data_IF_520253102211
#
_entry.id   IF_520253102211
#
_cell.length_a   1.000
_cell.length_b   1.000
_cell.length_c   1.000
_cell.angle_alpha   90.00
_cell.angle_beta   90.00
_cell.angle_gamma   90.00
#
_symmetry.space_group_name_H-M   'P 1'
#
loop_
_entity.id
_entity.type
_entity.pdbx_description
1 polymer ?
#
# COMPACT_ATOMS: atom_id res chain seq x y z
N UNK A 1 -10.91 10.66 21.06
CA UNK A 1 -9.67 10.08 22.09
C UNK A 1 -9.72 8.62 22.23
N UNK A 2 -8.81 8.13 21.34
CA UNK A 2 -8.73 6.56 21.71
C UNK A 2 -7.87 5.74 20.18
N UNK A 3 -7.96 6.66 18.89
CA UNK A 3 -6.75 5.43 18.15
C UNK A 3 -5.68 6.00 18.12
N UNK A 4 -5.42 6.90 18.93
CA UNK A 4 -3.60 7.40 18.70
C UNK A 4 -3.64 6.56 20.72
N UNK A 5 -4.40 6.31 21.14
CA UNK A 5 -3.64 5.68 22.57
C UNK A 5 -3.69 4.41 22.08
N UNK A 6 -4.69 3.33 21.18
CA UNK A 6 -4.72 2.35 20.95
C UNK A 6 -3.32 1.92 20.24
N UNK A 7 -2.71 3.18 19.16
CA UNK A 7 -1.57 2.72 18.65
C UNK A 7 -0.24 2.58 19.48
N UNK A 8 -0.22 3.46 20.54
CA UNK A 8 0.53 3.74 21.24
C UNK A 8 0.83 2.69 22.76
N UNK A 9 -0.41 1.76 22.56
CA UNK A 9 -0.07 0.47 23.39
C UNK A 9 0.17 -0.65 22.74
N UNK A 10 -0.42 -1.09 21.01
CA UNK A 10 0.29 -1.80 20.01
C UNK A 10 2.04 -1.42 20.14
N UNK A 11 1.99 -0.41 20.02
CA UNK A 11 3.55 0.25 19.85
C UNK A 11 4.21 -0.22 20.88
N UNK A 12 4.17 -0.13 22.04
CA UNK A 12 4.29 -0.24 23.59
C UNK A 12 4.24 -1.50 23.93
N UNK A 13 3.54 -2.50 23.56
CA UNK A 13 2.84 -3.99 23.46
C UNK A 13 4.51 -5.05 23.54
N UNK A 14 5.07 -5.04 22.47
CA UNK A 14 6.67 -5.35 22.12
C UNK A 14 7.12 -5.22 23.31
N UNK A 15 7.28 -3.56 23.70
CA UNK A 15 8.56 -3.15 24.78
C UNK A 15 7.83 -3.34 26.17
N UNK A 16 6.60 -3.73 26.43
CA UNK A 16 6.38 -4.23 28.26
C UNK A 16 6.02 -5.78 27.93
N UNK A 17 5.95 -6.08 27.08
CA UNK A 17 5.97 -7.90 27.26
C UNK A 17 7.72 -8.22 26.62
N UNK A 18 8.56 -7.31 26.17
CA UNK A 18 9.59 -7.62 26.51
C UNK A 18 10.38 -7.45 27.63
N UNK A 19 9.80 -6.63 28.44
CA UNK A 19 10.24 -7.10 29.73
C UNK A 19 10.93 -8.03 30.60
N UNK A 20 11.86 -8.46 29.91
CA UNK A 20 12.41 -9.91 30.50
C UNK A 20 12.70 -10.23 31.62
N UNK A 21 12.89 -8.96 32.88
CA UNK A 21 13.67 -9.34 33.66
C UNK A 21 12.35 -9.92 35.10
N UNK A 22 11.21 -9.99 34.91
CA UNK A 22 9.84 -10.25 35.18
C UNK A 22 9.16 -11.30 34.98
N UNK A 23 9.43 -12.28 33.36
CA UNK A 23 8.56 -13.09 33.27
C UNK A 23 9.18 -14.59 33.13
N UNK A 24 8.02 -15.51 33.64
CA UNK A 24 8.43 -17.16 33.56
C UNK A 24 9.40 -17.41 32.28
N UNK A 25 10.41 -18.74 32.99
CA UNK A 25 11.05 -18.48 31.71
C UNK A 25 10.57 -19.75 30.41
N UNK A 26 9.31 -20.06 30.32
CA UNK A 26 8.97 -20.44 29.43
C UNK A 26 8.28 -19.50 28.78
N UNK A 27 8.14 -18.36 28.59
CA UNK A 27 7.73 -16.99 28.00
C UNK A 27 9.11 -16.04 27.55
N UNK A 28 10.33 -16.41 28.67
CA UNK A 28 11.48 -16.42 27.56
C UNK A 28 11.86 -17.30 26.47
N UNK A 29 11.99 -18.33 26.80
CA UNK A 29 12.23 -19.11 25.32
C UNK A 29 11.32 -19.09 24.50
N UNK A 30 10.16 -18.46 24.31
CA UNK A 30 9.40 -18.68 23.52
C UNK A 30 9.70 -17.25 22.28
N UNK A 31 10.06 -16.27 23.45
CA UNK A 31 10.37 -14.95 22.59
C UNK A 31 12.01 -15.17 22.20
N UNK A 32 12.93 -15.73 22.42
CA UNK A 32 13.95 -16.26 21.86
C UNK A 32 13.80 -17.46 20.69
N UNK A 33 13.36 -17.94 20.87
CA UNK A 33 12.56 -18.89 19.23
C UNK A 33 12.01 -17.98 18.51
N UNK A 34 11.23 -16.96 18.74
CA UNK A 34 10.80 -16.22 17.86
C UNK A 34 11.40 -15.31 17.32
N UNK A 35 12.68 -14.54 18.00
CA UNK A 35 13.76 -13.55 17.64
C UNK A 35 14.52 -14.61 16.53
N UNK A 36 14.80 -15.91 17.10
CA UNK A 36 15.71 -16.63 15.68
C UNK A 36 14.97 -16.96 15.09
N UNK A 37 13.66 -17.20 14.54
CA UNK A 37 12.69 -17.48 13.64
C UNK A 37 13.00 -16.41 13.03
N UNK A 38 12.44 -14.89 13.36
CA UNK A 38 12.49 -14.13 12.72
C UNK A 38 13.95 -13.70 12.11
N UNK A 39 14.87 -13.84 12.85
CA UNK A 39 16.09 -13.75 11.78
C UNK A 39 16.50 -14.42 10.52
N UNK A 40 16.02 -16.05 10.91
CA UNK A 40 15.98 -16.80 9.66
C UNK A 40 14.82 -16.47 8.88
N UNK A 41 13.72 -16.33 9.19
CA UNK A 41 13.00 -15.94 7.80
C UNK A 41 13.30 -14.35 7.43
N UNK A 42 14.36 -13.63 7.59
CA UNK A 42 14.69 -12.50 6.19
C UNK A 42 15.52 -12.84 5.10
N UNK A 43 15.81 -14.30 5.55
CA UNK A 43 16.29 -14.96 4.36
C UNK A 43 15.18 -15.33 2.92
N UNK A 44 13.96 -15.46 3.53
CA UNK A 44 13.09 -16.08 2.72
C UNK A 44 11.95 -14.92 2.57
N UNK A 45 12.59 -13.75 3.05
CA UNK A 45 11.60 -12.44 2.69
C UNK A 45 11.73 -11.88 1.32
N UNK A 46 13.13 -11.50 0.93
CA UNK A 46 12.94 -10.89 -0.46
C UNK A 46 12.80 -11.92 -1.32
N UNK A 47 12.79 -13.14 -1.46
CA UNK A 47 12.19 -13.67 -2.59
C UNK A 47 10.69 -13.90 -2.80
N UNK A 48 10.26 -14.08 -1.65
CA UNK A 48 8.85 -13.74 -1.63
C UNK A 48 8.46 -12.70 -2.10
N UNK A 49 9.17 -11.60 -1.85
CA UNK A 49 8.38 -10.13 -1.88
C UNK A 49 8.66 -9.69 -3.31
N UNK A 50 10.33 -10.15 -3.76
CA UNK A 50 10.56 -10.18 -5.61
C UNK A 50 9.15 -10.76 -6.03
N UNK A 51 8.67 -12.02 -5.91
CA UNK A 51 8.24 -12.96 -6.51
C UNK A 51 6.77 -11.98 -6.46
N UNK A 52 6.14 -11.96 -5.38
CA UNK A 52 4.87 -11.00 -5.62
C UNK A 52 4.79 -9.95 -6.04
N UNK A 53 6.31 -9.45 -6.02
CA UNK A 53 6.19 -8.05 -7.29
C UNK A 53 6.21 -8.10 -8.33
N UNK A 54 6.85 -8.78 -8.69
CA UNK A 54 6.73 -9.58 -10.35
C UNK A 54 5.20 -10.04 -11.03
N UNK A 55 4.89 -10.73 -10.07
CA UNK A 55 3.64 -11.40 -10.18
C UNK A 55 2.29 -10.14 -10.45
N UNK A 56 2.27 -9.42 -9.86
CA UNK A 56 1.73 -7.99 -9.41
C UNK A 56 2.35 -7.10 -10.86
N UNK A 57 3.49 -7.00 -11.12
CA UNK A 57 3.63 -6.49 -11.70
C UNK A 57 2.98 -6.81 -13.81
N UNK A 58 3.18 -8.04 -13.94
CA UNK A 58 2.17 -8.86 -14.87
C UNK A 58 1.42 -8.31 -15.10
N UNK A 59 0.51 -8.90 -13.87
CA UNK A 59 -1.07 -8.60 -13.84
C UNK A 59 -1.64 -7.28 -14.33
N UNK A 60 -0.81 -5.86 -13.45
CA UNK A 60 -0.99 -4.84 -14.49
C UNK A 60 -1.21 -4.75 -15.81
N UNK A 61 0.49 -5.07 -16.39
CA UNK A 61 0.44 -5.44 -17.76
C UNK A 61 -0.70 -5.97 -18.56
N UNK A 62 -1.15 -7.13 -18.17
CA UNK A 62 -1.63 -7.76 -18.68
C UNK A 62 -3.35 -7.19 -18.83
N UNK A 63 -3.32 -6.46 -17.88
CA UNK A 63 -4.82 -5.72 -17.71
C UNK A 63 -4.77 -4.51 -18.53
N UNK A 64 -3.77 -3.75 -18.75
CA UNK A 64 -3.77 -2.74 -19.81
C UNK A 64 -3.73 -2.89 -21.19
N UNK A 65 -3.04 -4.65 -21.49
CA UNK A 65 -3.45 -4.79 -23.02
C UNK A 65 -4.44 -5.11 -23.49
N UNK A 66 -5.37 -5.63 -22.08
CA UNK A 66 -6.52 -5.64 -23.10
C UNK A 66 -7.72 -4.25 -22.73
N UNK A 67 -7.25 -3.50 -21.70
CA UNK A 67 -8.35 -2.19 -21.79
C UNK A 67 -7.76 -2.31 -23.52
N UNK A 68 -6.56 -1.81 -23.98
CA UNK A 68 -6.21 -0.97 -25.08
C UNK A 68 -6.99 -1.94 -26.50
N UNK A 69 -6.83 -3.56 -26.07
CA UNK A 69 -7.49 -4.38 -27.09
C UNK A 69 -9.04 -4.07 -27.38
N UNK A 70 -10.05 -3.93 -26.34
CA UNK A 70 -11.22 -3.56 -26.02
C UNK A 70 -11.55 -2.40 -26.58
N UNK A 71 -10.81 -1.16 -26.08
CA UNK A 71 -10.84 0.63 -26.32
C UNK A 71 -10.52 0.94 -28.16
N UNK A 72 -11.52 1.13 -28.65
CA UNK A 72 -11.74 1.81 -30.00
C UNK A 72 -10.53 3.34 -29.88
N UNK A 73 -9.76 3.17 -28.73
CA UNK A 73 -9.05 4.63 -29.19
C UNK A 73 -7.18 4.51 -29.61
N UNK A 74 -7.34 5.38 -30.38
CA UNK A 74 -5.68 5.17 -30.89
C UNK A 74 -4.87 5.79 -30.06
N UNK A 75 -4.79 6.04 -28.94
CA UNK A 75 -4.35 6.80 -27.97
C UNK A 75 -3.81 5.98 -26.84
N UNK A 76 -2.40 5.35 -26.93
CA UNK A 76 -1.87 4.66 -26.21
C UNK A 76 -1.24 5.02 -24.71
N UNK A 77 -1.37 6.18 -24.44
CA UNK A 77 -0.65 6.98 -23.71
C UNK A 77 -1.76 7.26 -22.65
N UNK A 78 -3.06 7.18 -22.85
CA UNK A 78 -4.19 7.23 -22.07
C UNK A 78 -4.05 6.23 -21.19
N UNK A 79 -4.03 4.78 -21.64
CA UNK A 79 -3.50 3.25 -20.42
C UNK A 79 -2.25 3.33 -19.72
N UNK A 80 -1.05 3.61 -20.39
CA UNK A 80 0.04 3.57 -19.76
C UNK A 80 1.14 4.60 -20.43
N UNK A 81 1.42 5.93 -19.19
CA UNK A 81 2.33 6.71 -19.98
C UNK A 81 3.53 6.44 -19.32
N UNK A 82 4.71 6.38 -20.16
CA UNK A 82 5.61 6.40 -19.78
C UNK A 82 6.18 7.56 -18.79
N UNK A 83 6.08 8.61 -19.56
CA UNK A 83 6.58 10.25 -19.14
C UNK A 83 6.30 10.14 -17.59
N UNK A 84 4.88 9.91 -16.73
CA UNK A 84 4.81 9.74 -15.63
C UNK A 84 5.45 9.27 -15.13
N UNK A 85 5.56 9.93 -13.53
CA UNK A 85 6.88 9.21 -12.49
C UNK A 85 5.84 7.29 -12.37
N UNK A 86 6.62 6.65 -11.91
CA UNK A 86 6.56 4.93 -11.81
C UNK A 86 4.86 4.78 -10.90
N UNK A 87 4.54 5.53 -10.22
CA UNK A 87 3.78 4.87 -9.28
C UNK A 87 2.16 5.78 -9.85
N UNK A 88 1.96 6.73 -11.40
CA UNK A 88 1.15 7.31 -11.47
C UNK A 88 0.72 6.92 -13.06
N UNK A 89 1.92 5.62 -13.43
CA UNK A 89 1.50 5.46 -14.77
C UNK A 89 0.31 4.65 -15.23
N UNK A 90 -0.47 3.92 -13.93
CA UNK A 90 -1.52 2.75 -13.96
C UNK A 90 -2.55 3.66 -14.80
N UNK A 91 -3.18 3.43 -16.02
CA UNK A 91 -4.15 3.49 -16.50
C UNK A 91 -5.50 4.00 -14.89
N UNK A 92 -5.75 3.00 -13.71
CA UNK A 92 -6.58 2.64 -12.74
C UNK A 92 -5.91 4.08 -11.94
N UNK A 93 -4.58 4.88 -11.57
CA UNK A 93 -4.86 5.58 -10.77
C UNK A 93 -4.95 6.63 -11.80
N UNK A 94 -4.69 6.92 -12.94
CA UNK A 94 -5.11 7.91 -13.93
C UNK A 94 -6.27 8.12 -13.69
N UNK A 95 -6.91 7.32 -13.48
CA UNK A 95 -8.96 7.50 -14.08
C UNK A 95 -9.41 7.82 -12.17
N UNK A 96 -9.36 7.39 -11.62
CA UNK A 96 -9.40 7.78 -10.00
C UNK A 96 -9.12 8.96 -9.83
N UNK A 97 -7.88 9.48 -10.34
CA UNK A 97 -6.93 10.79 -10.02
C UNK A 97 -8.03 11.53 -10.98
N UNK A 98 -8.32 11.51 -12.35
CA UNK A 98 -9.35 12.01 -12.75
C UNK A 98 -10.84 12.27 -11.90
N UNK A 99 -11.19 11.20 -12.12
CA UNK A 99 -12.29 11.50 -11.04
C UNK A 99 -12.75 12.28 -9.40
N UNK A 100 -11.01 12.41 -8.77
CA UNK A 100 -10.79 13.01 -7.69
C UNK A 100 -10.89 14.74 -8.02
N UNK A 101 -9.84 14.64 -9.23
CA UNK A 101 -10.30 16.07 -9.77
C UNK A 101 -11.44 16.92 -10.02
N UNK A 102 -12.46 16.31 -10.81
CA UNK A 102 -13.92 16.36 -11.10
C UNK A 102 -14.86 16.82 -9.65
N UNK A 103 -14.53 16.02 -9.04
CA UNK A 103 -15.21 16.49 -7.53
C UNK A 103 -14.87 17.30 -6.75
N UNK A 104 -13.32 17.12 -6.73
CA UNK A 104 -12.70 18.55 -5.90
C UNK A 104 -13.08 19.80 -6.93
N UNK A 105 -13.12 20.04 -8.27
CA UNK A 105 -13.48 21.16 -8.79
C UNK A 105 -15.06 21.45 -8.68
N UNK A 106 -15.58 20.53 -8.68
CA UNK A 106 -17.16 20.71 -8.35
C UNK A 106 -17.70 21.34 -6.83
N UNK A 107 -17.14 20.85 -6.49
CA UNK A 107 -16.89 21.47 -4.78
C UNK A 107 -16.35 22.74 -4.28
N UNK A 108 -15.35 23.44 -5.13
CA UNK A 108 -15.00 24.77 -5.18
C UNK A 108 -16.02 25.25 -6.16
N UNK A 109 -16.84 25.19 -7.27
CA UNK A 109 -17.78 25.92 -7.53
C UNK A 109 -18.81 26.33 -6.40
N UNK A 110 -19.39 25.31 -5.90
CA UNK A 110 -20.20 25.16 -5.08
C UNK A 110 -20.11 26.35 -3.74
N UNK A 111 -18.78 26.32 -3.40
CA UNK A 111 -18.58 27.51 -2.46
C UNK A 111 -18.44 28.61 -2.98
N UNK A 112 -17.90 28.67 -4.12
CA UNK A 112 -17.80 30.38 -4.59
C UNK A 112 -19.34 31.13 -4.93
N UNK A 113 -20.21 29.47 -4.75
CA UNK A 113 -21.81 30.67 -5.19
C UNK A 113 -22.40 30.82 -3.64
N UNK A 114 -22.10 30.20 -2.06
CA UNK A 114 -22.61 30.09 -1.47
C UNK A 114 -22.53 31.57 -0.69
N UNK A 115 -20.93 32.33 -0.80
CA UNK A 115 -20.48 33.25 -0.55
C UNK A 115 -20.85 34.45 -1.11
N UNK A 116 -21.97 34.66 -2.19
CA UNK A 116 -22.34 35.76 -2.90
C UNK A 116 -23.98 35.73 -2.74
#
# INVERSE_FOLDING_TARGET
MGIVENLKIIALFPLRVLRYKTGSNVKRERVIKLGILCRKSWVFFPPIMLYQYIRRTDKDHYTTELFYKNSSSDDSKAFYDPDKPKHLRDWKIQSDLALLSLVANQKVEQTNTEDD
#
